data_IF_403403172781
#
_entry.id   IF_403403172781
#
_cell.length_a   1.000
_cell.length_b   1.000
_cell.length_c   1.000
_cell.angle_alpha   90.00
_cell.angle_beta   90.00
_cell.angle_gamma   90.00
#
_symmetry.space_group_name_H-M   'P 1'
#
loop_
_entity.id
_entity.type
_entity.pdbx_description
1 polymer ?
#
# COMPACT_ATOMS: atom_id res chain seq x y z
N UNK A 1 -13.81 -23.80 1.06
CA UNK A 1 -13.18 -22.46 1.86
C UNK A 1 -12.09 -22.26 1.13
N UNK A 2 -12.33 -21.34 -0.14
CA UNK A 2 -11.95 -20.56 -0.89
C UNK A 2 -10.83 -20.07 -0.39
N UNK A 3 -9.54 -20.34 -0.16
CA UNK A 3 -7.87 -19.57 0.23
C UNK A 3 -7.21 -19.34 -0.76
N UNK A 4 -6.87 -18.31 -0.96
CA UNK A 4 -5.65 -18.15 -1.87
C UNK A 4 -4.52 -17.60 -0.86
N UNK A 5 -3.07 -18.19 -0.99
CA UNK A 5 -2.09 -17.42 -0.76
C UNK A 5 -0.94 -17.40 -1.26
N UNK A 6 -0.26 -16.44 -1.93
CA UNK A 6 0.89 -16.44 -3.02
C UNK A 6 1.42 -14.64 -2.84
N UNK A 7 2.32 -14.62 -3.61
CA UNK A 7 3.25 -13.42 -3.76
C UNK A 7 1.58 -12.29 -4.77
N UNK A 8 2.35 -11.51 -4.03
CA UNK A 8 1.22 -10.07 -4.64
C UNK A 8 2.20 -8.93 -4.50
N UNK A 9 1.91 -8.10 -5.59
CA UNK A 9 2.33 -6.13 -5.54
C UNK A 9 1.88 -5.55 -4.73
N UNK A 10 1.42 -4.52 -3.99
CA UNK A 10 1.18 -3.26 -3.60
C UNK A 10 1.90 -2.07 -4.23
N UNK A 11 1.07 -1.84 -5.28
CA UNK A 11 1.44 -0.31 -6.07
C UNK A 11 0.63 0.88 -5.69
N UNK A 12 1.71 1.59 -5.48
CA UNK A 12 1.29 2.59 -5.05
C UNK A 12 1.12 4.49 -6.26
N UNK A 13 -0.04 4.60 -7.22
CA UNK A 13 -0.01 5.57 -7.89
C UNK A 13 -0.44 6.67 -7.48
N UNK A 14 0.07 7.66 -8.10
CA UNK A 14 0.11 9.72 -8.19
C UNK A 14 -1.24 9.57 -8.59
N UNK A 15 -1.82 8.67 -9.99
CA UNK A 15 -2.94 9.11 -10.83
C UNK A 15 -2.93 7.37 -11.55
N UNK A 16 -3.67 7.53 -12.28
CA UNK A 16 -4.27 6.38 -13.53
C UNK A 16 -2.63 5.90 -14.50
N UNK A 17 -1.73 6.65 -14.75
CA UNK A 17 -0.99 6.59 -15.78
C UNK A 17 0.76 6.81 -14.68
N UNK A 18 0.73 6.76 -13.45
CA UNK A 18 2.05 6.99 -12.71
C UNK A 18 2.24 6.35 -11.48
N UNK A 19 2.72 5.55 -11.67
CA UNK A 19 3.58 4.31 -10.77
C UNK A 19 4.72 4.89 -9.64
N UNK A 20 4.53 5.17 -8.31
CA UNK A 20 5.34 5.74 -7.43
C UNK A 20 6.44 4.83 -6.89
N UNK A 21 5.53 3.87 -6.90
CA UNK A 21 5.87 2.91 -5.63
C UNK A 21 5.48 0.99 -5.86
N UNK A 22 6.04 0.35 -5.98
CA UNK A 22 5.87 -0.80 -6.12
C UNK A 22 6.09 -1.78 -4.71
N UNK A 23 5.97 -2.32 -4.20
CA UNK A 23 6.41 -3.29 -2.62
C UNK A 23 5.88 -4.43 -3.34
N UNK A 24 6.74 -5.24 -2.95
CA UNK A 24 6.65 -7.09 -3.14
C UNK A 24 6.04 -7.31 -1.85
N UNK A 25 4.53 -8.03 -1.45
CA UNK A 25 4.00 -8.92 -0.05
C UNK A 25 3.66 -10.25 -0.41
N UNK A 26 3.43 -11.15 0.20
CA UNK A 26 3.07 -11.97 0.50
C UNK A 26 1.94 -11.87 1.14
N UNK A 27 0.51 -12.58 0.20
CA UNK A 27 -0.92 -12.51 1.30
C UNK A 27 -1.56 -13.69 1.14
N UNK A 28 -2.31 -13.59 1.96
CA UNK A 28 -3.07 -14.40 2.23
C UNK A 28 -4.73 -14.03 2.18
N UNK A 29 -5.67 -14.43 1.52
CA UNK A 29 -7.08 -14.13 1.18
C UNK A 29 -8.15 -15.14 1.55
N UNK A 30 -8.45 -15.07 2.38
CA UNK A 30 -9.97 -15.62 3.21
C UNK A 30 -11.21 -15.52 2.52
N UNK A 31 -11.74 -16.28 1.97
CA UNK A 31 -13.81 -15.72 1.17
C UNK A 31 -14.35 -16.29 2.54
N UNK A 32 -15.55 -15.46 2.84
CA UNK A 32 -16.04 -15.49 4.16
C UNK A 32 -17.66 -15.43 3.44
N UNK A 33 -18.30 -15.85 4.43
CA UNK A 33 -20.02 -15.63 3.28
C UNK A 33 -20.37 -14.04 3.40
N UNK A 34 -19.46 -12.93 4.22
CA UNK A 34 -20.06 -11.91 4.01
C UNK A 34 -18.43 -10.97 3.56
N UNK A 35 -17.88 -11.53 2.63
CA UNK A 35 -16.89 -11.27 2.10
C UNK A 35 -15.48 -11.40 2.07
N UNK A 36 -14.45 -10.82 2.21
CA UNK A 36 -13.11 -11.71 2.05
C UNK A 36 -12.60 -10.88 3.47
N UNK A 37 -11.36 -11.50 3.87
CA UNK A 37 -10.07 -11.14 4.91
C UNK A 37 -8.68 -11.34 4.41
N UNK A 38 -8.04 -10.32 4.32
CA UNK A 38 -7.09 -10.80 3.72
C UNK A 38 -5.85 -9.96 5.16
N UNK A 39 -4.38 -10.40 4.92
CA UNK A 39 -3.54 -10.61 5.98
C UNK A 39 -2.56 -10.59 5.18
N UNK A 40 -1.43 -10.01 4.83
CA UNK A 40 -0.39 -9.74 4.06
C UNK A 40 0.96 -9.51 4.59
N UNK A 41 2.06 -9.18 4.69
CA UNK A 41 3.84 -9.14 4.71
C UNK A 41 4.56 -8.98 4.28
N UNK A 42 5.43 -7.82 4.30
CA UNK A 42 6.25 -7.73 4.04
C UNK A 42 7.06 -8.74 2.68
N UNK A 43 7.45 -8.99 2.01
CA UNK A 43 8.76 -10.26 1.45
C UNK A 43 9.85 -9.82 1.79
N UNK A 44 10.28 -8.79 1.96
CA UNK A 44 11.80 -8.14 2.10
C UNK A 44 11.83 -7.81 3.67
N UNK A 45 12.45 -8.09 4.57
CA UNK A 45 12.91 -7.55 5.82
C UNK A 45 14.04 -6.85 5.99
N UNK A 46 14.00 -5.59 5.39
CA UNK A 46 14.78 -4.70 5.04
C UNK A 46 14.08 -3.34 5.89
N UNK A 47 14.86 -2.52 6.60
CA UNK A 47 14.17 -1.69 7.48
C UNK A 47 13.61 -0.31 6.84
N UNK A 48 14.46 -0.47 5.06
CA UNK A 48 14.37 0.25 4.27
C UNK A 48 12.90 0.65 4.34
N UNK A 49 12.96 -0.85 3.48
CA UNK A 49 11.35 -1.03 2.45
C UNK A 49 10.10 -1.08 4.01
N UNK A 50 10.70 -1.17 4.63
CA UNK A 50 9.55 -0.82 6.01
C UNK A 50 9.07 0.31 6.39
N UNK A 51 10.09 0.73 6.19
CA UNK A 51 9.93 2.56 6.76
C UNK A 51 9.26 3.84 5.56
N UNK A 52 9.56 2.57 3.97
CA UNK A 52 8.99 3.42 2.67
C UNK A 52 7.47 2.77 2.86
N UNK A 53 6.84 1.86 3.12
CA UNK A 53 5.84 1.17 3.58
C UNK A 53 4.97 2.04 4.07
N UNK A 54 5.73 1.92 5.64
CA UNK A 54 5.07 3.08 6.74
C UNK A 54 4.62 4.33 6.10
N UNK A 55 5.95 5.07 5.65
CA UNK A 55 5.50 6.62 4.69
C UNK A 55 4.62 6.71 3.75
N UNK A 56 4.48 5.52 2.37
CA UNK A 56 2.88 5.36 1.65
C UNK A 56 1.61 5.15 2.53
N UNK A 57 1.79 4.77 3.35
CA UNK A 57 0.47 4.25 4.43
C UNK A 57 0.40 5.44 5.17
N UNK A 58 1.04 6.32 5.30
CA UNK A 58 0.97 7.99 5.99
C UNK A 58 0.21 9.04 4.91
N UNK A 59 0.53 8.63 3.75
CA UNK A 59 0.56 9.50 2.70
C UNK A 59 -1.15 9.29 1.96
N UNK A 60 -1.29 7.92 1.51
CA UNK A 60 -2.90 7.44 1.06
C UNK A 60 -2.22 5.59 1.21
N UNK A 61 -3.63 5.68 2.41
CA UNK A 61 -3.22 4.35 2.50
C UNK A 61 -3.68 3.37 1.18
N UNK A 62 -4.04 3.38 0.46
CA UNK A 62 -4.60 2.65 -0.73
C UNK A 62 -3.69 2.66 -1.66
N UNK A 63 -3.51 1.14 -1.76
CA UNK A 63 -2.75 0.42 -3.06
C UNK A 63 -3.84 -0.14 -4.14
N UNK A 64 -3.48 -0.22 -5.73
CA UNK A 64 -3.84 -1.43 -6.32
C UNK A 64 -3.07 -3.17 -5.92
N UNK A 65 -3.40 -3.46 -5.24
CA UNK A 65 -3.04 -5.37 -5.45
C UNK A 65 -3.56 -5.70 -6.38
N UNK A 66 -1.97 -5.72 -7.04
CA UNK A 66 -1.53 -6.61 -8.58
C UNK A 66 -1.14 -8.31 -7.60
N UNK A 67 -1.92 -9.05 -8.70
CA UNK A 67 -1.82 -10.87 -8.49
C UNK A 67 -0.54 -10.75 -9.75
N UNK A 68 0.18 -12.47 -9.35
CA UNK A 68 1.02 -12.87 -10.69
C UNK A 68 0.43 -13.03 -11.97
N UNK A 69 -0.80 -13.05 -11.87
CA UNK A 69 -1.69 -13.45 -13.27
C UNK A 69 -1.71 -11.78 -14.13
N UNK A 70 -1.62 -11.02 -12.86
CA UNK A 70 -1.93 -9.90 -13.75
C UNK A 70 -3.41 -9.25 -13.21
N UNK A 71 -4.04 -9.95 -12.36
CA UNK A 71 -5.23 -9.38 -11.75
C UNK A 71 -4.91 -8.38 -10.88
N UNK A 72 -5.76 -7.30 -11.06
CA UNK A 72 -5.78 -6.15 -9.95
C UNK A 72 -7.08 -6.02 -9.05
N UNK A 73 -6.67 -5.11 -7.33
CA UNK A 73 -7.67 -5.00 -6.81
C UNK A 73 -7.71 -3.54 -6.08
N UNK A 74 -8.30 -2.31 -6.17
CA UNK A 74 -8.05 -1.36 -5.44
C UNK A 74 -8.28 -2.03 -3.48
N UNK A 75 -7.13 -1.92 -3.03
CA UNK A 75 -7.01 -1.99 -1.30
C UNK A 75 -6.88 -0.63 -0.87
N UNK A 76 -7.51 -0.95 0.70
CA UNK A 76 -6.89 0.19 1.95
C UNK A 76 -5.87 -0.94 2.75
N UNK A 77 -4.67 -0.57 2.55
CA UNK A 77 -4.31 -0.96 3.86
C UNK A 77 -4.01 -0.67 4.84
N UNK A 78 -4.28 -1.48 5.98
CA UNK A 78 -3.80 -1.06 7.52
C UNK A 78 -3.13 -1.92 8.34
N UNK A 79 -2.07 -0.84 8.45
CA UNK A 79 -0.52 -1.76 9.04
C UNK A 79 -0.83 -1.86 10.26
N UNK A 80 -0.08 -2.76 10.86
CA UNK A 80 0.02 -3.53 12.39
C UNK A 80 1.15 -2.45 13.22
N UNK A 81 1.38 -2.67 14.31
CA UNK A 81 2.41 -1.74 15.25
C UNK A 81 4.11 -1.89 14.60
N UNK A 82 4.20 -2.56 13.82
CA UNK A 82 5.38 -2.88 13.25
C UNK A 82 5.61 -2.28 11.60
N UNK A 83 4.48 -2.14 11.03
CA UNK A 83 4.64 -2.12 9.28
C UNK A 83 4.91 -3.25 8.67
N UNK A 84 5.47 -4.35 9.20
CA UNK A 84 6.29 -5.66 8.47
C UNK A 84 4.43 -6.52 8.16
N UNK A 85 3.61 -6.57 9.05
CA UNK A 85 2.57 -7.34 8.86
C UNK A 85 1.15 -5.95 8.47
N UNK A 86 0.38 -6.92 7.80
CA UNK A 86 -1.17 -5.01 7.39
C UNK A 86 -2.32 -6.36 7.21
N UNK A 87 -3.49 -5.85 7.33
CA UNK A 87 -4.77 -5.74 6.78
C UNK A 87 -4.81 -5.38 5.85
N UNK A 88 -5.49 -6.13 4.42
CA UNK A 88 -6.29 -5.43 3.88
C UNK A 88 -7.84 -5.61 3.78
N UNK A 89 -8.41 -4.16 3.26
CA UNK A 89 -9.92 -4.31 2.61
C UNK A 89 -10.01 -3.84 1.42
N UNK A 90 -11.08 -4.20 1.19
CA UNK A 90 -11.72 -3.41 -0.62
C UNK A 90 -11.71 -2.14 -0.45
N UNK A 91 -11.47 -1.44 -1.27
CA UNK A 91 -11.31 -0.16 -1.58
C UNK A 91 -12.47 0.42 -2.24
N UNK A 92 -13.73 1.38 -1.45
CA UNK A 92 -15.05 1.03 -2.25
C UNK A 92 -15.18 2.69 -2.81
N UNK A 93 -14.41 3.79 -2.33
CA UNK A 93 -14.15 5.27 -2.69
C UNK A 93 -13.71 5.41 -4.12
N UNK A 94 -13.70 6.61 -4.70
CA UNK A 94 -13.83 7.43 -5.70
C UNK A 94 -12.25 6.71 -5.88
N UNK A 95 -12.35 6.35 -7.85
CA UNK A 95 -10.93 5.60 -8.22
C UNK A 95 -10.43 7.34 -8.49
N UNK A 96 -10.63 8.38 -8.62
CA UNK A 96 -9.81 9.72 -8.53
C UNK A 96 -9.43 9.95 -7.13
N UNK A 97 -8.82 10.06 -6.65
CA UNK A 97 -8.09 10.34 -5.35
C UNK A 97 -6.99 12.11 -5.78
N UNK A 98 -7.48 13.09 -5.18
CA UNK A 98 -6.11 13.79 -4.43
C UNK A 98 -5.04 13.20 -4.03
N UNK A 99 -4.04 12.87 -4.24
CA UNK A 99 -3.02 13.06 -3.43
C UNK A 99 -2.04 14.42 -3.16
N UNK A 100 -2.86 14.07 -1.47
CA UNK A 100 -2.18 15.47 -1.26
C UNK A 100 -1.37 15.82 -0.93
N UNK A 101 0.46 15.97 -1.61
CA UNK A 101 1.37 16.14 -1.47
C UNK A 101 1.47 16.84 -0.29
N UNK A 102 2.11 16.43 1.11
CA UNK A 102 2.70 17.54 1.73
C UNK A 102 4.27 17.12 1.67
N UNK A 103 4.57 18.11 0.65
CA UNK A 103 5.48 18.81 0.74
C UNK A 103 6.15 19.47 1.62
N UNK A 104 6.79 19.19 2.71
CA UNK A 104 7.40 19.95 3.84
C UNK A 104 7.96 20.75 2.90
N UNK A 105 8.38 21.89 2.98
CA UNK A 105 9.53 22.58 2.57
C UNK A 105 9.84 23.59 3.33
N UNK A 106 10.61 22.78 4.56
CA UNK A 106 11.69 23.34 5.29
C UNK A 106 12.59 23.91 4.82
N UNK A 107 12.51 25.59 4.12
CA UNK A 107 13.42 26.21 3.52
C UNK A 107 14.69 26.78 4.76
N UNK A 108 15.91 26.73 4.69
CA UNK A 108 16.68 27.05 5.26
C UNK A 108 16.91 28.95 5.04
N UNK A 109 16.26 29.36 5.63
CA UNK A 109 16.54 30.94 5.90
C UNK A 109 18.29 31.30 5.80
N UNK A 110 18.41 31.85 4.64
CA UNK A 110 20.04 32.03 4.65
C UNK A 110 19.25 33.78 4.82
N UNK A 111 19.84 34.09 5.91
CA UNK A 111 19.56 35.41 6.23
C UNK A 111 21.18 36.21 5.33
N UNK A 112 20.89 36.97 4.36
CA UNK A 112 21.77 37.60 3.54
C UNK A 112 22.26 39.23 4.41
N UNK A 113 23.44 38.89 5.33
CA UNK A 113 23.60 40.33 5.50
C UNK A 113 25.11 40.64 4.63
#
# INVERSE_FOLDING_TARGET
>A
MDRFEGRCWLDWWANTSTLLGSVEVAVVITASDTGWDAHGRLTTDTDEDRDAFAFLCDQDPVFTLRFEDGSTVAVTAHPTDDHRRFTLTEYTGPTHRPVEHHIDLTQPQTRLR
#
